data_IF_517744933615
#
_entry.id   IF_517744933615
#
_cell.length_a   1.000
_cell.length_b   1.000
_cell.length_c   1.000
_cell.angle_alpha   90.00
_cell.angle_beta   90.00
_cell.angle_gamma   90.00
#
_symmetry.space_group_name_H-M   'P 1'
#
loop_
_entity.id
_entity.type
_entity.pdbx_description
1 polymer ?
#
# COMPACT_ATOMS: atom_id res chain seq x y z
N UNK A 1 42.26 39.22 11.96
CA UNK A 1 41.75 38.01 10.77
C UNK A 1 40.21 37.39 10.92
N UNK A 2 39.20 37.27 10.83
CA UNK A 2 37.94 36.72 11.28
C UNK A 2 38.38 35.05 11.61
N UNK A 3 37.47 34.68 12.27
CA UNK A 3 36.33 33.93 12.19
C UNK A 3 35.64 33.44 13.84
N UNK A 4 34.40 33.51 13.52
CA UNK A 4 33.56 33.26 14.63
C UNK A 4 33.22 31.81 14.50
N UNK A 5 32.68 31.34 15.52
CA UNK A 5 31.53 30.44 15.55
C UNK A 5 31.31 30.28 17.21
N UNK A 6 29.90 30.97 17.78
CA UNK A 6 28.75 30.51 18.45
C UNK A 6 28.42 29.31 17.86
N UNK A 7 28.57 28.20 18.36
CA UNK A 7 27.61 26.88 17.71
C UNK A 7 26.83 27.07 18.72
N UNK A 8 25.56 27.55 18.19
CA UNK A 8 24.28 26.88 18.83
C UNK A 8 24.04 25.85 18.95
N UNK A 9 24.35 25.34 19.21
CA UNK A 9 23.75 23.64 19.56
C UNK A 9 22.26 23.88 19.88
N UNK A 10 21.59 24.34 18.75
CA UNK A 10 20.15 23.67 18.82
C UNK A 10 19.74 22.21 18.71
N UNK A 11 19.56 21.68 19.86
CA UNK A 11 19.22 20.03 19.49
C UNK A 11 17.41 20.33 19.13
N UNK A 12 17.78 20.33 17.64
CA UNK A 12 16.26 19.97 16.92
C UNK A 12 16.44 18.43 16.89
N UNK A 13 15.25 17.90 17.66
CA UNK A 13 14.98 16.77 17.67
C UNK A 13 14.66 16.11 15.98
N UNK A 14 15.14 16.35 15.03
CA UNK A 14 15.33 15.71 14.00
C UNK A 14 14.54 14.47 14.27
N UNK A 15 13.09 13.65 14.56
CA UNK A 15 12.76 12.19 14.52
C UNK A 15 12.80 11.95 13.20
N UNK A 16 13.62 11.31 12.55
CA UNK A 16 13.93 10.81 11.40
C UNK A 16 12.87 9.95 11.32
N UNK A 17 11.57 10.18 11.08
CA UNK A 17 10.45 9.04 10.52
C UNK A 17 10.59 8.48 9.15
N UNK A 18 11.82 7.60 9.62
CA UNK A 18 11.29 6.59 7.91
C UNK A 18 10.09 6.16 7.93
N UNK A 19 9.68 6.82 7.01
CA UNK A 19 8.35 6.25 5.95
C UNK A 19 9.00 4.75 5.91
N UNK A 20 8.92 3.68 5.87
CA UNK A 20 9.09 2.75 6.15
C UNK A 20 8.87 2.66 4.24
N UNK A 21 9.70 1.77 3.35
CA UNK A 21 8.62 1.58 2.22
C UNK A 21 7.62 0.26 2.27
N UNK A 22 6.41 1.13 1.57
CA UNK A 22 5.41 0.13 2.01
C UNK A 22 5.54 -1.41 1.52
N UNK A 23 5.59 -2.36 2.39
CA UNK A 23 6.09 -3.61 2.33
C UNK A 23 4.51 -4.43 1.71
N UNK A 24 3.78 -3.44 1.08
CA UNK A 24 2.84 -4.19 0.64
C UNK A 24 2.87 -5.20 -0.32
N UNK A 25 3.93 -5.36 -0.94
CA UNK A 25 4.12 -6.77 -1.76
C UNK A 25 5.43 -7.89 -1.13
N UNK A 26 5.50 -7.67 -0.07
CA UNK A 26 6.00 -8.81 0.66
C UNK A 26 5.22 -9.84 0.78
N UNK A 27 5.82 -10.99 0.46
CA UNK A 27 5.48 -12.34 -0.45
C UNK A 27 4.11 -11.95 -1.28
N UNK A 28 4.50 -11.28 -2.46
CA UNK A 28 3.63 -11.08 -3.36
C UNK A 28 4.55 -11.33 -4.74
N UNK A 29 5.72 -11.51 -4.66
CA UNK A 29 6.59 -11.04 -5.88
C UNK A 29 7.48 -12.25 -6.37
N UNK A 30 7.33 -13.73 -5.98
CA UNK A 30 7.54 -14.59 -6.56
C UNK A 30 6.82 -15.09 -7.64
N UNK A 31 7.53 -15.64 -8.25
CA UNK A 31 7.56 -17.05 -10.08
C UNK A 31 5.98 -16.82 -9.07
N UNK A 32 5.08 -17.59 -8.55
CA UNK A 32 4.01 -17.65 -8.24
C UNK A 32 2.29 -16.67 -8.00
N UNK A 33 3.32 -15.74 -7.47
CA UNK A 33 2.48 -14.92 -6.74
C UNK A 33 2.30 -13.35 -7.70
N UNK A 34 3.90 -13.16 -8.07
CA UNK A 34 3.63 -11.84 -8.85
C UNK A 34 2.45 -11.72 -10.26
N UNK A 35 2.02 -10.80 -9.95
CA UNK A 35 0.89 -10.10 -10.91
C UNK A 35 -0.39 -10.78 -10.65
N UNK A 36 -0.75 -11.53 -9.61
CA UNK A 36 -1.87 -11.99 -8.43
C UNK A 36 -2.01 -10.91 -7.89
N UNK A 37 -3.68 -10.32 -8.26
CA UNK A 37 -4.34 -9.46 -7.54
C UNK A 37 -4.36 -9.77 -6.01
N UNK A 38 -4.98 -9.26 -5.03
CA UNK A 38 -4.95 -9.37 -3.74
C UNK A 38 -5.96 -8.08 -3.20
N UNK A 39 -6.77 -8.34 -2.28
CA UNK A 39 -7.69 -7.47 -1.24
C UNK A 39 -6.60 -5.89 -1.53
N UNK A 40 -6.78 -4.41 -1.47
CA UNK A 40 -6.51 -3.42 -0.96
C UNK A 40 -6.57 -3.36 0.50
N UNK A 41 -5.77 -3.00 1.37
CA UNK A 41 -6.37 -3.02 2.84
C UNK A 41 -6.93 -2.23 3.62
N UNK A 42 -7.52 -1.30 3.33
CA UNK A 42 -8.22 -0.26 3.37
C UNK A 42 -9.17 0.39 2.80
N UNK A 43 -9.43 -0.49 1.08
CA UNK A 43 -10.33 0.23 0.22
C UNK A 43 -11.21 -0.66 -0.51
N UNK A 44 -12.22 -1.18 -0.35
CA UNK A 44 -13.10 -2.59 -0.63
C UNK A 44 -13.12 -2.60 -2.04
N UNK A 45 -13.45 -1.52 -2.69
CA UNK A 45 -13.80 -1.25 -4.25
C UNK A 45 -11.99 -1.49 -5.10
N UNK A 46 -11.07 -1.97 -4.48
CA UNK A 46 -9.74 -1.55 -4.90
C UNK A 46 -8.95 -2.92 -4.52
N UNK A 47 -7.73 -3.39 -5.88
CA UNK A 47 -7.43 -4.61 -5.62
C UNK A 47 -5.59 -3.93 -5.49
N UNK A 48 -4.73 -5.08 -5.41
CA UNK A 48 -3.12 -4.53 -5.62
C UNK A 48 -2.69 -5.68 -6.18
N UNK A 49 -2.39 -5.72 -7.45
CA UNK A 49 -0.82 -6.43 -8.01
C UNK A 49 0.37 -6.11 -7.98
N UNK A 50 1.20 -7.20 -7.64
CA UNK A 50 2.78 -6.73 -7.33
C UNK A 50 3.80 -6.91 -8.79
N UNK A 51 4.20 -6.63 -9.34
CA UNK A 51 5.20 -7.24 -10.06
C UNK A 51 6.45 -8.01 -9.59
N UNK A 52 7.48 -8.64 -10.12
CA UNK A 52 8.07 -9.12 -9.70
C UNK A 52 9.30 -8.30 -8.40
N UNK A 53 9.48 -7.37 -8.86
CA UNK A 53 10.39 -6.47 -8.99
C UNK A 53 9.97 -5.53 -7.25
N UNK A 54 8.83 -6.08 -6.72
CA UNK A 54 8.02 -5.43 -5.31
C UNK A 54 7.42 -3.97 -6.24
N UNK A 55 7.20 -3.79 -7.03
CA UNK A 55 6.40 -2.59 -7.75
C UNK A 55 5.02 -2.72 -7.32
N UNK A 56 4.33 -2.56 -6.58
CA UNK A 56 3.12 -2.15 -6.35
C UNK A 56 2.25 -1.44 -7.43
N UNK A 57 0.69 -2.31 -7.97
CA UNK A 57 -0.38 -1.69 -8.80
C UNK A 57 -1.59 -1.58 -7.99
N UNK A 58 -2.35 -0.68 -8.15
CA UNK A 58 -3.30 -0.52 -7.68
C UNK A 58 -4.64 -0.64 -8.33
N UNK A 59 -5.56 -1.21 -8.37
CA UNK A 59 -6.89 -1.24 -9.01
C UNK A 59 -7.77 -0.94 -8.73
N UNK A 60 -8.86 -0.36 -9.52
CA UNK A 60 -9.96 0.08 -9.14
C UNK A 60 -11.05 -0.94 -9.60
N UNK A 61 -11.83 -2.23 -8.70
CA UNK A 61 -13.04 -2.88 -9.51
C UNK A 61 -14.03 -2.28 -10.37
N UNK A 62 -14.38 -2.17 -11.53
CA UNK A 62 -15.08 -1.52 -12.32
C UNK A 62 -16.30 -1.67 -11.84
N UNK A 63 -17.93 -0.41 -12.61
CA UNK A 63 -18.90 -0.50 -12.32
C UNK A 63 -19.53 -1.06 -11.04
N UNK A 64 -18.55 -0.14 -10.32
CA UNK A 64 -19.43 -0.38 -8.57
C UNK A 64 -18.85 -1.41 -8.23
N UNK A 65 -18.46 -2.48 -8.28
CA UNK A 65 -17.96 -3.99 -7.60
C UNK A 65 -17.11 -3.55 -6.85
N UNK A 66 -17.21 -5.07 -5.96
CA UNK A 66 -15.78 -5.42 -4.84
C UNK A 66 -15.09 -6.26 -5.29
N UNK A 67 -14.13 -6.53 -4.61
CA UNK A 67 -13.00 -7.27 -4.44
C UNK A 67 -12.93 -8.18 -3.80
N UNK A 68 -13.38 -9.89 -4.99
CA UNK A 68 -13.97 -11.00 -3.91
C UNK A 68 -12.37 -11.62 -3.40
N UNK A 69 -12.25 -12.11 -2.40
CA UNK A 69 -11.29 -12.17 -1.46
C UNK A 69 -11.09 -14.12 -2.08
N UNK A 70 -12.29 -14.63 -2.46
CA UNK A 70 -12.55 -16.19 -2.81
C UNK A 70 -12.34 -16.79 -3.97
N UNK A 71 -12.68 -15.36 -4.91
CA UNK A 71 -12.54 -15.26 -6.61
C UNK A 71 -11.70 -14.59 -7.51
N UNK A 72 -10.83 -13.99 -6.68
CA UNK A 72 -9.58 -13.46 -6.85
C UNK A 72 -9.91 -11.97 -8.15
N UNK A 73 -11.23 -11.91 -7.91
CA UNK A 73 -11.61 -10.82 -8.67
C UNK A 73 -12.74 -10.01 -8.50
N UNK A 74 -13.16 -9.19 -9.03
CA UNK A 74 -14.33 -7.94 -9.01
C UNK A 74 -15.95 -8.26 -8.60
N UNK A 75 -16.82 -8.75 -7.98
CA UNK A 75 -18.12 -9.36 -7.68
C UNK A 75 -18.75 -8.00 -6.91
N UNK A 76 -19.82 -8.03 -7.72
CA UNK A 76 -20.67 -6.85 -6.84
C UNK A 76 -21.50 -8.00 -5.29
N UNK A 77 -21.51 -9.20 -5.49
CA UNK A 77 -21.79 -10.07 -3.81
C UNK A 77 -20.80 -9.48 -2.85
N UNK A 78 -19.98 -9.64 -3.35
CA UNK A 78 -18.63 -9.05 -2.12
C UNK A 78 -18.53 -7.60 -1.62
N UNK A 79 -19.60 -6.69 -1.72
CA UNK A 79 -19.92 -5.64 -0.67
C UNK A 79 -19.97 -6.06 0.47
N UNK A 80 -20.69 -7.34 0.95
CA UNK A 80 -20.90 -7.84 2.35
C UNK A 80 -19.72 -8.12 2.65
N UNK A 81 -18.45 -8.59 1.80
CA UNK A 81 -17.52 -8.80 2.33
C UNK A 81 -16.22 -7.84 2.69
N UNK A 82 -17.04 -6.58 2.67
CA UNK A 82 -15.85 -5.31 2.91
C UNK A 82 -15.39 -4.95 4.40
N UNK A 83 -15.98 -5.72 5.64
CA UNK A 83 -15.04 -5.48 6.85
C UNK A 83 -15.23 -3.98 6.94
N UNK A 84 -14.17 -3.60 7.66
CA UNK A 84 -13.92 -2.28 7.94
C UNK A 84 -13.25 -1.68 6.55
N UNK A 85 -13.02 -2.26 5.70
CA UNK A 85 -12.57 -1.04 4.31
C UNK A 85 -13.52 -0.50 4.19
N UNK A 86 -12.94 0.87 3.62
CA UNK A 86 -13.91 1.85 2.91
C UNK A 86 -14.20 1.90 1.61
N UNK A 87 -15.31 2.36 0.75
CA UNK A 87 -15.55 2.05 -0.55
C UNK A 87 -15.37 3.82 -0.29
N UNK A 88 -14.05 3.93 -1.60
CA UNK A 88 -13.86 4.95 -2.63
C UNK A 88 -14.82 5.65 -3.63
#
# INVERSE_FOLDING_TARGET
>A
MKFIALVAAALTIATAVRAAPNKICDGHTDKKTAGMPFAHPAVCNWFITCSSDGTPYVGVCPGGTFYDLKLTTCNIESQKDCGSRVVA
#
